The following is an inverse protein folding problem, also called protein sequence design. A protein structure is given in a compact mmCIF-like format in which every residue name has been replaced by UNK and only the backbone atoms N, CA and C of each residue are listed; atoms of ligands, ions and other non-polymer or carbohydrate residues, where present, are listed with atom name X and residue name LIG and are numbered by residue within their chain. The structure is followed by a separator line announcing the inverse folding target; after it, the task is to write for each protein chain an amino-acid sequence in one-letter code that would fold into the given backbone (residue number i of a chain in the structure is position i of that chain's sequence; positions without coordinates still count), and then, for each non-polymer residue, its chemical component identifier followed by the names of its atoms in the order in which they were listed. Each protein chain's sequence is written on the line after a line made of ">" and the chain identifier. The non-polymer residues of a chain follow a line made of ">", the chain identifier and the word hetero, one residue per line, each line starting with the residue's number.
data_IF_649961347170
#
_entry.id   IF_649961347170
#
_cell.length_a   1.000
_cell.length_b   1.000
_cell.length_c   1.000
_cell.angle_alpha   90.00
_cell.angle_beta   90.00
_cell.angle_gamma   90.00
#
_symmetry.space_group_name_H-M   'P 1'
#
loop_
_entity.id
_entity.type
_entity.pdbx_description
1 polymer ?
#
# COMPACT_ATOMS: atom_id res chain seq x y z
N UNK A 1 -5.72 -14.12 -10.62
CA UNK A 1 -6.68 -14.48 -9.97
C UNK A 1 -6.67 -12.44 -9.06
N UNK A 2 -7.59 -11.97 -8.90
CA UNK A 2 -8.17 -10.59 -8.52
C UNK A 2 -8.29 -11.03 -6.66
N UNK A 3 -7.80 -10.11 -6.20
CA UNK A 3 -8.37 -9.70 -4.94
C UNK A 3 -8.87 -8.41 -4.49
N UNK A 4 -9.90 -8.22 -3.47
CA UNK A 4 -10.94 -7.19 -3.68
C UNK A 4 -10.11 -6.50 -2.36
N UNK A 5 -10.63 -5.02 -2.66
CA UNK A 5 -9.82 -4.16 -2.36
C UNK A 5 -9.51 -4.31 -0.76
N UNK A 6 -9.83 -4.64 -0.14
CA UNK A 6 -10.28 -4.89 1.34
C UNK A 6 -8.86 -5.63 1.38
N UNK A 7 -9.21 -7.27 0.56
CA UNK A 7 -8.42 -7.97 0.74
C UNK A 7 -6.64 -7.74 0.71
N UNK A 8 -6.55 -6.86 -0.50
CA UNK A 8 -4.91 -5.86 -1.02
C UNK A 8 -4.75 -5.09 0.42
N UNK A 9 -5.59 -4.67 0.99
CA UNK A 9 -5.17 -3.88 2.10
C UNK A 9 -4.86 -4.44 3.31
N UNK A 10 -5.34 -5.28 3.58
CA UNK A 10 -5.23 -6.21 4.57
C UNK A 10 -3.68 -7.17 4.48
N UNK A 11 -3.49 -7.35 3.54
CA UNK A 11 -1.83 -8.20 2.73
C UNK A 11 -1.11 -7.33 2.93
N UNK A 12 -1.17 -5.57 3.01
CA UNK A 12 -0.21 -4.84 3.16
C UNK A 12 -0.03 -4.50 4.02
N UNK A 13 -1.40 -4.38 5.39
CA UNK A 13 -0.79 -4.55 6.49
C UNK A 13 -0.09 -5.42 7.18
N UNK A 14 0.03 -6.84 6.30
CA UNK A 14 0.74 -7.64 7.29
C UNK A 14 2.29 -7.50 6.81
N UNK A 15 2.37 -7.13 5.61
CA UNK A 15 3.66 -6.56 5.55
C UNK A 15 4.09 -5.56 6.34
N UNK A 16 3.47 -4.74 6.70
CA UNK A 16 3.53 -3.55 7.23
C UNK A 16 4.08 -4.65 8.95
N UNK A 17 3.53 -5.07 9.32
CA UNK A 17 3.81 -6.15 10.86
C UNK A 17 4.91 -6.15 10.72
N UNK A 18 5.29 -7.21 9.60
CA UNK A 18 6.58 -7.47 9.38
C UNK A 18 7.77 -6.41 9.17
N UNK A 19 7.90 -6.18 8.12
CA UNK A 19 9.06 -5.17 8.17
C UNK A 19 8.75 -3.15 8.12
N UNK A 20 7.57 -2.97 8.60
CA UNK A 20 7.38 -1.63 9.57
C UNK A 20 6.91 -0.97 8.09
N UNK A 21 7.24 -1.21 7.22
CA UNK A 21 6.73 -0.05 5.93
C UNK A 21 6.56 -1.22 4.32
N UNK A 22 5.88 -0.98 3.24
CA UNK A 22 5.89 -1.39 2.27
C UNK A 22 6.42 -0.33 0.95
N UNK A 23 6.83 -1.16 -0.18
CA UNK A 23 7.10 0.15 -1.14
C UNK A 23 6.20 -0.45 -2.23
N UNK A 24 5.64 0.27 -3.19
CA UNK A 24 5.48 0.41 -4.63
C UNK A 24 5.43 -1.26 -4.73
N UNK A 25 6.40 -1.52 -5.56
CA UNK A 25 6.87 -2.69 -5.42
C UNK A 25 6.48 -4.07 -5.00
N UNK A 26 6.46 -3.95 -3.16
CA UNK A 26 5.80 -4.63 -3.10
C UNK A 26 4.48 -5.02 -2.77
N UNK A 27 3.62 -3.96 -2.76
CA UNK A 27 2.42 -3.93 -3.09
C UNK A 27 1.46 -4.36 -4.14
N UNK A 28 2.08 -4.47 -5.14
CA UNK A 28 2.41 -4.93 -6.57
C UNK A 28 2.38 -6.34 -6.68
N UNK A 29 3.85 -6.58 -6.13
CA UNK A 29 3.95 -7.84 -5.92
C UNK A 29 2.89 -9.17 -4.86
N UNK A 30 2.79 -8.46 -3.93
CA UNK A 30 1.62 -9.64 -3.03
C UNK A 30 0.20 -9.04 -3.53
N UNK A 31 -0.08 -8.00 -4.66
CA UNK A 31 -1.78 -8.60 -4.84
C UNK A 31 -1.69 -9.06 -6.32
N UNK A 32 -0.52 -8.91 -7.05
CA UNK A 32 -0.96 -9.56 -8.44
C UNK A 32 -0.78 -8.08 -9.48
N UNK A 33 -0.82 -6.97 -8.96
CA UNK A 33 -1.34 -6.00 -9.97
C UNK A 33 -0.35 -5.43 -10.47
N UNK A 34 -0.01 -4.66 -11.60
CA UNK A 34 0.43 -3.71 -12.22
C UNK A 34 1.44 -2.73 -11.50
N UNK A 35 2.27 -1.99 -11.61
CA UNK A 35 2.89 -0.96 -11.29
C UNK A 35 2.24 0.40 -11.21
N UNK A 36 1.41 0.38 -12.05
CA UNK A 36 0.63 1.33 -12.77
C UNK A 36 -0.63 1.41 -11.87
N UNK A 37 -1.46 0.33 -11.52
CA UNK A 37 -2.76 -0.52 -10.74
C UNK A 37 -2.31 0.48 -9.45
N UNK A 38 -0.87 -0.71 -8.99
CA UNK A 38 -0.90 -0.18 -7.60
C UNK A 38 -0.46 1.25 -7.22
N UNK A 39 0.27 1.98 -8.22
CA UNK A 39 0.43 3.33 -7.89
C UNK A 39 -0.85 3.88 -7.73
N UNK A 40 -1.84 4.21 -8.78
CA UNK A 40 -2.58 4.72 -8.56
C UNK A 40 -3.94 4.08 -7.30
N UNK A 41 -3.51 3.17 -6.86
CA UNK A 41 -4.69 2.70 -5.34
C UNK A 41 -3.95 3.09 -4.61
N UNK A 42 -2.72 3.13 -4.61
CA UNK A 42 -1.89 3.60 -3.24
C UNK A 42 -1.95 5.34 -3.54
N UNK A 43 -2.15 5.83 -4.15
CA UNK A 43 -2.47 7.41 -4.09
C UNK A 43 -3.90 7.26 -3.82
N UNK A 44 -4.80 6.79 -4.10
CA UNK A 44 -6.25 6.94 -3.44
C UNK A 44 -6.25 6.20 -2.02
N UNK A 45 -5.85 5.52 -2.21
CA UNK A 45 -5.50 5.07 -0.39
C UNK A 45 -4.61 5.87 0.55
N UNK A 46 -3.87 6.42 -0.12
CA UNK A 46 -3.37 7.96 0.93
C UNK A 46 -3.94 9.22 0.77
N UNK A 47 -5.09 9.52 -0.13
CA UNK A 47 -5.69 10.74 -0.06
C UNK A 47 -6.88 10.17 0.74
N UNK A 48 -7.72 9.16 0.95
CA UNK A 48 -8.56 8.86 1.99
C UNK A 48 -8.05 8.91 3.24
N UNK A 49 -8.75 9.36 4.23
CA UNK A 49 -8.54 9.84 5.71
C UNK A 49 -9.10 8.33 6.59
N UNK A 50 -10.03 7.57 5.73
CA UNK A 50 -10.84 6.40 6.72
C UNK A 50 -9.66 5.46 6.40
N UNK A 51 -8.70 5.64 5.35
CA UNK A 51 -8.19 4.63 5.24
C UNK A 51 -6.78 3.96 6.27
N UNK A 52 -6.23 2.80 6.13
CA UNK A 52 -5.31 2.68 7.24
C UNK A 52 -3.98 2.67 6.77
N UNK A 53 -3.85 2.98 5.11
CA UNK A 53 -2.51 3.25 4.67
C UNK A 53 -2.35 4.65 4.73
N UNK A 54 -0.80 4.90 5.32
CA UNK A 54 -0.11 6.68 4.97
C UNK A 54 0.59 6.27 4.16
N UNK A 55 1.36 7.18 3.32
CA UNK A 55 2.71 7.39 2.63
C UNK A 55 3.63 8.13 3.19
N UNK A 56 4.77 7.85 3.14
CA UNK A 56 5.94 8.51 3.90
C UNK A 56 7.20 8.64 3.10
N UNK A 57 7.68 9.61 2.78
CA UNK A 57 9.03 9.75 1.63
C UNK A 57 8.57 10.68 0.80
N UNK A 58 9.15 10.97 0.07
CA UNK A 58 9.17 11.37 -1.53
C UNK A 58 9.81 10.91 -2.91
N UNK A 59 9.31 10.96 -3.46
CA UNK A 59 9.86 10.44 -5.02
C UNK A 59 10.37 8.95 -5.01
N UNK A 60 11.34 8.63 -5.34
CA UNK A 60 11.79 6.92 -5.55
C UNK A 60 11.95 6.45 -4.33
N UNK A 61 12.01 7.23 -2.92
CA UNK A 61 12.27 6.76 -1.65
C UNK A 61 10.97 6.71 -1.04
N UNK A 62 9.26 6.81 -1.72
CA UNK A 62 8.41 7.00 -1.02
C UNK A 62 8.18 5.19 -0.53
N UNK A 63 7.94 5.54 0.62
CA UNK A 63 7.01 3.97 1.21
C UNK A 63 6.00 4.17 1.67
N UNK A 64 5.27 2.96 2.41
CA UNK A 64 3.62 3.31 2.77
C UNK A 64 3.76 2.69 4.07
N UNK A 65 2.98 3.37 4.94
CA UNK A 65 3.02 2.82 6.26
C UNK A 65 1.57 2.62 6.94
N UNK A 66 1.60 2.29 8.02
CA UNK A 66 0.44 2.00 8.87
C UNK A 66 -0.29 3.57 9.48
N UNK A 67 -1.51 4.10 8.78
CA UNK A 67 -1.55 5.35 9.54
C UNK A 67 -2.01 5.46 10.80
N UNK A 68 -1.30 6.03 11.67
CA UNK A 68 -1.68 6.37 13.35
C UNK A 68 -3.20 6.97 13.52
N UNK A 69 -3.55 6.32 14.32
CA UNK A 69 -5.03 6.97 14.76
C UNK A 69 -4.62 8.64 16.01
#
# INVERSE_FOLDING_TARGET
>A
QLYSKEERIARALEVIEKNGVFTLGDYASINNLSRTAASMELKELTCDKSSPIDSLGRGSHKVWVKRKE
#
